data_IF_531220409970
#
_entry.id   IF_531220409970
#
_cell.length_a   1.000
_cell.length_b   1.000
_cell.length_c   1.000
_cell.angle_alpha   90.00
_cell.angle_beta   90.00
_cell.angle_gamma   90.00
#
_symmetry.space_group_name_H-M   'P 1'
#
loop_
_entity.id
_entity.type
_entity.pdbx_description
1 polymer ?
#
# COMPACT_ATOMS: atom_id res chain seq x y z
N UNK A 1 -22.60 2.22 -6.72
CA UNK A 1 -20.82 3.21 -6.46
C UNK A 1 -20.53 3.14 -8.18
N UNK A 2 -19.95 4.29 -8.30
CA UNK A 2 -19.61 4.51 -9.30
C UNK A 2 -17.84 4.30 -9.27
N UNK A 3 -17.43 4.09 -10.27
CA UNK A 3 -15.63 4.04 -10.53
C UNK A 3 -15.22 4.81 -9.98
N UNK A 4 -15.41 6.32 -10.36
CA UNK A 4 -14.67 7.41 -9.95
C UNK A 4 -15.15 7.51 -8.51
N UNK A 5 -15.32 7.05 -8.15
CA UNK A 5 -16.04 7.69 -6.49
C UNK A 5 -14.91 6.43 -5.53
N UNK A 6 -14.58 5.16 -6.13
CA UNK A 6 -13.23 3.86 -5.88
C UNK A 6 -12.36 4.85 -5.59
N UNK A 7 -11.03 4.89 -4.45
CA UNK A 7 -9.65 4.22 -5.16
C UNK A 7 -9.28 3.45 -4.38
N UNK A 8 -8.23 2.73 -5.15
CA UNK A 8 -7.42 2.00 -5.26
C UNK A 8 -5.78 1.89 -4.79
N UNK A 9 -5.83 1.78 -3.51
CA UNK A 9 -4.41 2.06 -2.74
C UNK A 9 -3.77 0.54 -2.04
N UNK A 10 -2.80 0.57 -2.99
CA UNK A 10 -1.41 -0.57 -2.64
C UNK A 10 -0.09 -0.15 -2.61
N UNK A 11 0.58 -1.07 -2.52
CA UNK A 11 2.24 -1.27 -2.27
C UNK A 11 2.91 -1.06 -3.76
N UNK A 12 2.30 -1.25 -5.19
CA UNK A 12 2.92 -1.20 -6.31
C UNK A 12 4.04 -1.99 -6.77
N UNK A 13 3.72 -3.80 -6.06
CA UNK A 13 5.04 -4.88 -6.06
C UNK A 13 4.41 -5.48 -7.34
N UNK A 14 5.30 -6.21 -7.63
CA UNK A 14 5.90 -6.48 -9.59
C UNK A 14 4.85 -8.14 -8.68
N UNK A 15 3.71 -7.71 -10.37
CA UNK A 15 2.28 -9.31 -9.97
C UNK A 15 1.32 -8.67 -10.03
N UNK A 16 0.53 -9.30 -9.14
CA UNK A 16 -0.99 -9.07 -8.82
C UNK A 16 -1.08 -7.42 -8.75
N UNK A 17 -0.62 -6.34 -8.23
CA UNK A 17 -0.96 -5.55 -8.16
C UNK A 17 -0.64 -4.67 -9.23
N UNK A 18 0.32 -4.77 -10.16
CA UNK A 18 0.32 -4.73 -11.43
C UNK A 18 -0.65 -4.58 -12.09
N UNK A 19 -1.41 -5.78 -12.60
CA UNK A 19 -2.53 -6.09 -12.70
C UNK A 19 -3.29 -4.78 -12.58
N UNK A 20 -3.52 -5.17 -11.05
CA UNK A 20 -5.04 -4.17 -10.43
C UNK A 20 -4.70 -2.98 -10.63
N UNK A 21 -3.76 -2.66 -10.81
CA UNK A 21 -3.28 -0.94 -11.24
C UNK A 21 -3.92 -0.77 -12.97
N UNK A 22 -3.39 -1.62 -13.39
CA UNK A 22 -4.05 -1.48 -15.24
C UNK A 22 -5.53 -1.81 -15.28
N UNK A 23 -5.92 -2.50 -14.23
CA UNK A 23 -7.52 -2.47 -14.69
C UNK A 23 -8.05 -1.22 -14.07
N UNK A 24 -7.63 -0.54 -12.91
CA UNK A 24 -7.73 0.46 -12.12
C UNK A 24 -7.77 1.67 -13.53
N UNK A 25 -6.70 1.76 -14.19
CA UNK A 25 -6.72 3.00 -15.19
C UNK A 25 -8.18 2.70 -16.61
N UNK A 26 -8.28 1.40 -16.89
CA UNK A 26 -8.80 0.77 -17.72
C UNK A 26 -10.17 1.05 -17.33
N UNK A 27 -10.51 1.02 -15.82
CA UNK A 27 -11.93 1.63 -15.08
C UNK A 27 -12.31 2.95 -14.71
N UNK A 28 -11.07 3.30 -14.90
CA UNK A 28 -11.77 5.04 -14.24
C UNK A 28 -11.71 5.06 -13.03
N UNK A 29 -10.80 4.28 -12.24
CA UNK A 29 -10.86 4.15 -11.04
C UNK A 29 -9.59 4.92 -10.55
N UNK A 30 -9.80 5.91 -9.26
CA UNK A 30 -8.64 6.46 -9.05
C UNK A 30 -7.79 5.30 -8.31
N UNK A 31 -6.20 5.78 -8.60
CA UNK A 31 -4.69 4.16 -8.09
C UNK A 31 -4.39 5.28 -6.94
N UNK A 32 -4.14 5.34 -5.98
CA UNK A 32 -2.65 5.91 -4.98
C UNK A 32 -1.92 4.31 -4.54
N UNK A 33 -0.58 4.99 -5.27
CA UNK A 33 0.53 3.60 -4.80
C UNK A 33 1.32 4.07 -3.64
N UNK A 34 1.39 3.79 -2.79
CA UNK A 34 2.11 4.21 -0.92
C UNK A 34 3.41 3.36 -1.69
N UNK A 35 4.84 4.05 -1.41
CA UNK A 35 5.74 3.60 -1.58
C UNK A 35 6.67 4.38 -0.65
N UNK A 36 8.22 3.56 -0.41
CA UNK A 36 9.02 4.07 0.53
C UNK A 36 10.80 4.09 0.05
N UNK A 37 11.07 5.13 0.25
CA UNK A 37 12.84 5.09 -0.10
C UNK A 37 13.65 3.72 0.15
N UNK A 38 13.76 3.16 -0.65
CA UNK A 38 14.85 1.71 -1.06
C UNK A 38 13.47 0.83 -1.43
N UNK A 39 11.95 1.61 -1.84
CA UNK A 39 11.06 -0.10 -2.40
C UNK A 39 11.45 0.12 -3.83
N UNK A 40 11.60 -1.53 -4.76
CA UNK A 40 11.87 -0.70 -6.39
C UNK A 40 9.95 -1.12 -6.77
N UNK A 41 9.68 0.02 -7.30
CA UNK A 41 8.32 -0.21 -7.85
C UNK A 41 8.67 -0.39 -9.12
N UNK A 42 7.82 -1.09 -10.02
CA UNK A 42 7.42 -1.97 -10.75
C UNK A 42 6.70 -0.54 -11.81
N UNK A 43 5.81 0.00 -11.06
CA UNK A 43 4.92 1.41 -11.92
C UNK A 43 5.62 2.54 -11.29
N UNK A 44 5.13 3.26 -11.90
CA UNK A 44 5.48 4.98 -11.48
C UNK A 44 4.73 5.98 -11.84
N UNK A 45 3.79 5.65 -11.58
CA UNK A 45 2.27 6.20 -12.00
C UNK A 45 1.77 6.25 -10.74
N UNK A 46 1.21 7.42 -10.37
CA UNK A 46 0.50 8.08 -8.88
C UNK A 46 0.96 7.64 -7.73
N UNK A 47 2.25 7.57 -7.61
CA UNK A 47 2.72 6.87 -6.53
C UNK A 47 2.89 7.87 -5.43
N UNK A 48 2.80 7.96 -4.15
CA UNK A 48 3.05 8.81 -3.12
C UNK A 48 3.78 8.07 -2.55
N UNK A 49 5.64 8.53 -2.56
CA UNK A 49 6.62 8.54 -1.58
C UNK A 49 6.32 8.71 -0.59
N UNK A 50 6.20 8.30 0.65
CA UNK A 50 6.75 8.30 2.17
C UNK A 50 7.66 9.07 2.70
N UNK A 51 7.92 9.80 2.85
CA UNK A 51 9.02 10.18 3.96
C UNK A 51 9.09 9.78 4.73
N UNK A 52 10.37 9.04 5.36
CA UNK A 52 11.04 8.74 7.05
C UNK A 52 9.93 9.35 8.11
N UNK A 53 9.54 10.95 8.41
CA UNK A 53 8.85 11.55 8.86
C UNK A 53 7.29 10.79 8.87
N UNK A 54 6.71 10.76 7.92
CA UNK A 54 5.76 10.53 7.33
C UNK A 54 5.58 8.97 7.89
N UNK A 55 6.24 8.00 7.70
CA UNK A 55 6.33 6.94 8.51
C UNK A 55 6.48 6.81 9.52
N UNK A 56 7.22 7.81 10.46
CA UNK A 56 7.03 7.57 11.90
C UNK A 56 5.90 7.80 12.29
N UNK A 57 5.18 8.85 11.50
CA UNK A 57 3.70 9.25 12.28
C UNK A 57 2.97 8.12 12.56
N UNK A 58 3.40 7.63 11.27
CA UNK A 58 2.39 5.74 11.21
C UNK A 58 2.82 5.19 12.32
N UNK A 59 4.31 5.07 12.43
CA UNK A 59 5.02 3.59 13.49
C UNK A 59 3.64 3.72 14.62
N UNK A 60 2.74 3.17 14.69
CA UNK A 60 1.87 2.18 15.51
C UNK A 60 2.29 1.27 15.66
N UNK A 61 2.03 0.59 17.00
CA UNK A 61 2.76 -0.62 17.31
C UNK A 61 1.75 -1.55 16.84
N UNK A 62 2.02 -2.60 16.69
CA UNK A 62 1.33 -3.80 15.72
C UNK A 62 -0.30 -4.16 17.03
N UNK A 63 0.27 -3.93 18.10
CA UNK A 63 -0.73 -4.20 19.18
C UNK A 63 -1.85 -3.25 19.24
N UNK A 64 -1.74 -1.63 18.11
CA UNK A 64 -2.60 -1.15 18.42
C UNK A 64 -3.25 -1.12 16.87
N UNK A 65 -2.77 -1.52 16.24
CA UNK A 65 -3.43 -2.19 14.31
C UNK A 65 -4.49 -3.23 14.77
N UNK A 66 -3.80 -3.77 15.25
CA UNK A 66 -4.64 -5.23 15.62
C UNK A 66 -5.54 -5.05 16.32
N UNK A 67 -6.10 -3.89 17.93
CA UNK A 67 -7.08 -3.93 18.17
C UNK A 67 -7.97 -2.86 17.30
N UNK A 68 -7.55 -2.00 16.69
CA UNK A 68 -8.03 -1.08 15.35
C UNK A 68 -9.11 -2.21 14.41
N UNK A 69 -8.37 -3.22 13.54
CA UNK A 69 -8.74 -4.07 12.76
C UNK A 69 -9.17 -4.88 13.30
N UNK A 70 -9.79 -5.26 14.52
CA UNK A 70 -10.26 -6.11 15.19
C UNK A 70 -10.02 -7.60 14.56
N UNK A 71 -8.56 -8.11 14.34
CA UNK A 71 -7.60 -8.80 14.01
C UNK A 71 -6.37 -8.82 14.75
N UNK A 72 -5.75 -10.27 14.88
CA UNK A 72 -4.71 -10.39 15.68
C UNK A 72 -3.76 -10.54 14.50
N UNK A 73 -2.93 -9.91 14.57
CA UNK A 73 -1.44 -9.75 13.79
C UNK A 73 -0.02 -10.50 14.58
N UNK A 74 0.54 -11.56 14.40
CA UNK A 74 1.21 -11.89 14.79
C UNK A 74 2.50 -10.98 14.54
N UNK A 75 2.87 -11.14 15.29
CA UNK A 75 4.73 -10.08 15.27
C UNK A 75 5.52 -11.54 14.85
N UNK A 76 5.57 -11.60 13.41
CA UNK A 76 6.35 -12.18 12.93
C UNK A 76 7.54 -11.63 13.09
N UNK A 77 8.41 -11.39 14.02
CA UNK A 77 9.85 -11.06 13.43
C UNK A 77 10.55 -11.66 12.57
N UNK A 78 10.79 -10.77 11.72
CA UNK A 78 11.52 -10.69 10.40
C UNK A 78 10.09 -11.60 9.35
N UNK A 79 9.55 -10.42 8.64
CA UNK A 79 9.47 -10.01 7.19
C UNK A 79 10.78 -10.46 6.34
N UNK A 80 11.02 -11.96 6.04
CA UNK A 80 11.98 -12.40 5.62
C UNK A 80 12.12 -11.35 3.90
N UNK A 81 12.59 -11.07 3.59
CA UNK A 81 13.53 -10.63 2.38
C UNK A 81 13.56 -11.87 1.63
N UNK A 82 12.13 -12.20 0.77
CA UNK A 82 12.67 -12.62 -0.54
C UNK A 82 12.64 -12.14 -2.03
#
# INVERSE_FOLDING_TARGET
>A
MKSEECTLYHGGLKGAESVFGETAEQYGVNEVIFSFDGHKLNRDRNTVVLSESELQRGDISMEIASRMMNRTYYETDKIRRV
#
